data_IF_267882105545
#
_entry.id   IF_267882105545
#
_cell.length_a   1.000
_cell.length_b   1.000
_cell.length_c   1.000
_cell.angle_alpha   90.00
_cell.angle_beta   90.00
_cell.angle_gamma   90.00
#
_symmetry.space_group_name_H-M   'P 1'
#
loop_
_entity.id
_entity.type
_entity.pdbx_description
1 polymer ?
#
# COMPACT_ATOMS: atom_id res chain seq x y z
N UNK A 1 -61.15 -2.64 40.35
CA UNK A 1 -59.74 -3.33 40.09
C UNK A 1 -59.10 -1.90 39.83
N UNK A 2 -58.05 -1.61 40.20
CA UNK A 2 -56.49 -0.51 40.50
C UNK A 2 -56.84 0.79 40.99
N UNK A 3 -56.18 0.73 42.00
CA UNK A 3 -56.31 2.07 43.09
C UNK A 3 -55.15 3.00 42.62
N UNK A 4 -55.79 4.56 43.31
CA UNK A 4 -54.15 5.54 43.47
C UNK A 4 -54.20 6.63 42.60
N UNK A 5 -54.56 7.52 42.61
CA UNK A 5 -53.61 9.04 42.61
C UNK A 5 -52.94 9.68 43.14
N UNK A 6 -51.87 10.07 43.80
CA UNK A 6 -51.12 10.89 44.13
C UNK A 6 -51.78 11.79 45.59
N UNK A 7 -50.97 12.19 46.54
CA UNK A 7 -50.01 12.65 46.47
C UNK A 7 -49.23 13.09 47.87
N UNK A 8 -48.44 12.62 48.69
CA UNK A 8 -47.98 13.26 49.71
C UNK A 8 -46.81 14.00 49.71
N UNK A 9 -46.26 14.82 49.60
CA UNK A 9 -44.61 15.70 49.11
C UNK A 9 -44.57 15.21 51.12
N UNK A 10 -43.80 14.27 51.19
CA UNK A 10 -42.42 14.37 52.95
C UNK A 10 -41.53 14.75 52.88
N UNK A 11 -41.06 16.00 53.50
CA UNK A 11 -40.28 16.68 53.54
C UNK A 11 -38.89 16.11 53.58
N UNK A 12 -37.63 16.40 53.07
CA UNK A 12 -36.49 15.81 53.73
C UNK A 12 -36.03 15.53 54.91
N UNK A 13 -35.63 14.49 55.29
CA UNK A 13 -35.20 13.71 56.79
C UNK A 13 -33.68 14.23 56.74
N UNK A 14 -32.91 15.06 57.47
CA UNK A 14 -31.62 15.73 57.68
C UNK A 14 -30.91 14.67 58.79
N UNK A 15 -30.54 13.81 57.81
CA UNK A 15 -29.35 12.85 58.98
C UNK A 15 -28.76 11.13 58.08
N UNK A 16 -29.15 11.08 57.05
CA UNK A 16 -28.24 10.27 56.22
C UNK A 16 -26.63 10.49 56.35
N UNK A 17 -26.20 9.87 57.69
CA UNK A 17 -24.63 9.88 57.60
C UNK A 17 -23.69 8.81 56.41
N UNK A 18 -23.70 9.87 55.17
CA UNK A 18 -23.33 8.77 54.51
C UNK A 18 -21.70 8.74 54.55
N UNK A 19 -21.26 7.78 55.02
CA UNK A 19 -20.31 7.44 55.37
C UNK A 19 -19.37 6.84 53.81
N UNK A 20 -18.51 7.62 53.66
CA UNK A 20 -17.47 8.18 52.59
C UNK A 20 -16.17 7.32 52.89
N UNK A 21 -15.78 6.35 52.24
CA UNK A 21 -14.73 5.60 52.17
C UNK A 21 -13.65 6.11 51.46
N UNK A 22 -12.88 6.05 51.43
CA UNK A 22 -11.31 6.11 50.62
C UNK A 22 -10.79 4.63 50.59
N UNK A 23 -10.24 4.78 49.08
CA UNK A 23 -9.21 3.59 48.67
C UNK A 23 -8.21 4.68 48.28
N UNK A 24 -6.81 4.35 49.28
CA UNK A 24 -5.33 4.21 49.10
C UNK A 24 -4.53 3.02 48.59
N UNK A 25 -3.66 3.13 48.09
CA UNK A 25 -2.60 2.25 47.36
C UNK A 25 -1.47 2.74 47.22
N UNK A 26 -0.84 1.87 46.54
CA UNK A 26 0.99 1.29 45.67
C UNK A 26 0.32 0.57 44.43
N UNK A 27 0.98 1.62 43.32
CA UNK A 27 1.00 0.50 42.26
C UNK A 27 2.77 0.10 41.91
N UNK A 28 3.21 -1.37 42.06
CA UNK A 28 4.74 -1.87 42.08
C UNK A 28 4.32 -2.76 40.58
N UNK A 29 6.26 -3.15 40.47
CA UNK A 29 6.13 -4.48 39.36
C UNK A 29 6.71 -5.41 40.12
N UNK A 30 6.54 -6.58 39.84
CA UNK A 30 7.20 -7.22 40.41
C UNK A 30 8.08 -7.82 41.37
N UNK A 31 9.32 -6.93 40.90
CA UNK A 31 10.60 -6.55 41.95
C UNK A 31 10.63 -5.65 42.98
N UNK A 32 9.38 -5.15 43.27
CA UNK A 32 9.10 -4.19 44.02
C UNK A 32 9.08 -2.86 43.55
N UNK A 33 9.61 -1.90 42.65
CA UNK A 33 9.99 -0.96 41.68
C UNK A 33 8.49 0.16 41.79
N UNK A 34 8.47 1.32 42.41
CA UNK A 34 6.85 2.22 42.31
C UNK A 34 6.69 1.94 40.86
N UNK A 35 5.73 2.31 40.55
CA UNK A 35 5.12 2.27 38.89
C UNK A 35 4.32 3.53 38.90
N UNK A 36 5.40 4.96 38.47
CA UNK A 36 4.79 6.29 38.67
C UNK A 36 3.51 6.28 37.29
N UNK A 37 2.69 7.42 37.53
CA UNK A 37 2.00 7.40 36.33
C UNK A 37 0.58 7.07 35.64
N UNK A 38 0.83 5.58 36.82
CA UNK A 38 -0.22 4.93 36.56
C UNK A 38 -1.63 5.03 36.79
N UNK A 39 -2.50 4.68 35.82
CA UNK A 39 -4.37 4.82 35.86
C UNK A 39 -4.43 3.85 36.52
N UNK A 40 -4.91 4.23 37.85
CA UNK A 40 -6.62 3.22 38.36
C UNK A 40 -7.66 4.01 38.55
N UNK A 41 -8.61 3.42 37.68
CA UNK A 41 -9.82 2.98 37.34
C UNK A 41 -10.66 2.64 38.43
N UNK A 42 -11.51 3.07 39.06
CA UNK A 42 -12.68 2.10 39.92
C UNK A 42 -13.51 2.36 39.44
N UNK A 43 -14.37 1.62 39.30
CA UNK A 43 -15.92 0.63 38.52
C UNK A 43 -16.89 0.48 39.28
N UNK A 44 -17.89 0.74 39.45
CA UNK A 44 -18.99 -0.02 40.19
C UNK A 44 -20.20 -0.09 39.55
N UNK A 45 -21.25 -0.43 40.85
CA UNK A 45 -23.06 -0.64 39.16
C UNK A 45 -23.75 0.72 39.54
N UNK A 46 -22.91 1.82 40.85
CA UNK A 46 -24.05 2.88 40.96
C UNK A 46 -23.11 3.84 40.99
N UNK A 47 -22.00 4.20 40.17
CA UNK A 47 -20.92 5.25 40.51
C UNK A 47 -20.01 4.86 39.32
N UNK A 48 -20.67 6.47 38.90
CA UNK A 48 -19.33 7.03 37.48
C UNK A 48 -17.76 6.65 37.28
N UNK A 49 -17.22 5.84 36.95
CA UNK A 49 -16.30 5.50 36.90
C UNK A 49 -15.25 6.25 37.59
N UNK A 50 -14.34 6.63 38.64
CA UNK A 50 -13.32 7.27 39.36
C UNK A 50 -12.10 7.06 38.80
N UNK A 51 -11.32 8.07 39.13
CA UNK A 51 -9.78 7.82 38.38
C UNK A 51 -8.98 8.80 39.67
N UNK A 52 -7.86 7.28 39.20
CA UNK A 52 -6.75 8.52 39.96
C UNK A 52 -5.26 7.64 39.34
N UNK A 53 -4.49 8.78 39.72
CA UNK A 53 -2.75 8.84 38.82
C UNK A 53 -1.87 8.38 40.22
N UNK A 54 -0.82 7.35 39.61
CA UNK A 54 -0.06 7.21 40.57
C UNK A 54 0.83 8.56 40.95
N UNK A 55 1.73 8.65 42.05
CA UNK A 55 2.57 9.82 41.88
C UNK A 55 3.90 9.26 42.01
N UNK A 56 5.35 9.55 42.57
CA UNK A 56 6.42 9.50 41.52
C UNK A 56 6.96 8.11 42.66
N UNK A 57 6.26 7.89 44.06
CA UNK A 57 6.24 6.98 45.01
C UNK A 57 5.46 5.48 43.73
N UNK A 58 4.54 5.76 43.35
CA UNK A 58 3.63 4.83 42.97
C UNK A 58 2.63 4.57 43.80
N UNK A 59 2.28 5.70 44.45
CA UNK A 59 0.80 5.91 45.48
C UNK A 59 0.05 6.37 44.72
N UNK A 60 -1.40 6.02 44.93
CA UNK A 60 -2.66 6.34 44.51
C UNK A 60 -3.71 6.69 45.95
N UNK A 61 -4.47 7.73 45.63
CA UNK A 61 -5.74 7.55 46.15
C UNK A 61 -6.87 8.09 45.93
N UNK A 62 -7.84 7.69 45.79
CA UNK A 62 -9.44 7.42 45.45
C UNK A 62 -10.07 8.39 46.38
N UNK A 63 -10.92 9.17 46.95
CA UNK A 63 -11.74 9.65 47.73
C UNK A 63 -13.57 9.74 47.16
N UNK A 64 -13.97 9.80 48.24
CA UNK A 64 -15.57 10.04 47.84
C UNK A 64 -16.72 9.21 47.67
N UNK A 65 -15.76 7.51 48.05
CA UNK A 65 -16.39 6.53 47.67
C UNK A 65 -17.38 5.80 48.65
N UNK A 66 -18.67 5.61 48.24
CA UNK A 66 -19.37 4.65 48.96
C UNK A 66 -18.96 3.63 49.24
N UNK A 67 -19.68 2.52 50.60
CA UNK A 67 -19.23 1.61 50.99
C UNK A 67 -19.92 0.77 49.67
N UNK A 68 -19.41 -0.25 49.19
CA UNK A 68 -19.32 -1.32 48.37
C UNK A 68 -18.48 -2.12 47.72
N UNK A 69 -18.65 -3.14 46.71
CA UNK A 69 -17.58 -3.90 45.86
C UNK A 69 -17.40 -3.30 44.42
N UNK A 70 -16.05 -2.61 44.28
CA UNK A 70 -15.90 -2.29 43.40
C UNK A 70 -14.83 -3.24 42.83
N UNK A 71 -14.78 -2.71 41.40
CA UNK A 71 -13.70 -3.35 40.10
C UNK A 71 -13.02 -2.35 39.90
N UNK A 72 -11.80 -2.58 40.80
CA UNK A 72 -10.55 -1.66 40.05
C UNK A 72 -9.38 -2.36 38.77
N UNK A 73 -9.07 -1.33 37.56
CA UNK A 73 -8.41 -1.45 36.52
C UNK A 73 -7.55 -0.55 36.68
N UNK A 74 -6.02 -1.18 36.93
CA UNK A 74 -4.96 -0.29 36.85
C UNK A 74 -4.08 -0.52 35.18
N UNK A 75 -3.38 0.71 35.05
CA UNK A 75 -3.06 0.63 33.43
C UNK A 75 -2.09 1.35 33.09
N UNK A 76 -1.02 1.28 32.45
CA UNK A 76 0.23 2.24 32.38
C UNK A 76 0.64 1.78 31.24
N UNK A 77 1.04 3.02 30.09
CA UNK A 77 1.64 2.42 28.78
C UNK A 77 2.93 1.35 29.05
N UNK A 78 3.46 0.23 28.26
CA UNK A 78 4.05 -0.70 28.57
C UNK A 78 4.09 -1.79 29.59
N UNK A 79 2.89 -1.82 30.05
CA UNK A 79 2.43 -2.78 30.71
C UNK A 79 1.12 -3.21 30.74
N UNK A 80 0.44 -4.84 30.91
CA UNK A 80 -0.35 -5.46 31.07
C UNK A 80 -1.12 -5.09 32.22
N UNK A 81 -2.32 -4.44 31.75
CA UNK A 81 -3.37 -3.79 32.63
C UNK A 81 -4.27 -5.15 33.85
N UNK A 82 -4.08 -4.81 34.85
CA UNK A 82 -4.56 -5.71 36.27
C UNK A 82 -5.63 -5.00 36.98
N UNK A 83 -6.68 -6.16 36.58
CA UNK A 83 -7.87 -5.94 37.43
C UNK A 83 -8.18 -6.81 38.69
N UNK A 84 -8.61 -6.35 39.56
CA UNK A 84 -8.99 -6.62 41.00
C UNK A 84 -10.54 -6.25 41.50
N UNK A 85 -10.82 -6.89 43.03
CA UNK A 85 -11.94 -6.46 43.47
C UNK A 85 -11.44 -5.58 44.51
N UNK A 86 -12.26 -4.67 45.07
CA UNK A 86 -12.05 -4.19 45.93
C UNK A 86 -13.20 -3.71 47.08
N UNK A 87 -13.37 -4.16 48.32
CA UNK A 87 -14.66 -4.35 49.19
C UNK A 87 -14.49 -3.10 50.50
N UNK A 88 -14.85 -1.88 50.46
CA UNK A 88 -14.90 -0.31 51.01
C UNK A 88 -16.46 -1.19 51.74
N UNK A 89 -15.78 -1.17 53.03
CA UNK A 89 -16.55 -1.22 54.51
C UNK A 89 -16.84 0.30 55.18
N UNK A 90 -17.98 1.24 55.69
CA UNK A 90 -17.88 2.09 56.53
C UNK A 90 -17.41 2.18 57.66
N UNK A 91 -16.88 1.16 58.36
CA UNK A 91 -16.46 1.28 59.81
C UNK A 91 -14.80 1.23 59.76
N UNK A 92 -14.22 1.37 58.04
CA UNK A 92 -12.69 1.32 58.11
C UNK A 92 -12.07 2.37 57.64
N UNK A 93 -13.23 3.27 57.10
CA UNK A 93 -12.93 4.64 56.28
C UNK A 93 -11.41 4.78 54.87
N UNK A 94 -10.44 3.73 55.15
CA UNK A 94 -9.91 3.53 54.25
C UNK A 94 -9.58 2.37 54.16
N UNK A 95 -9.57 1.74 52.58
CA UNK A 95 -9.33 0.59 52.46
C UNK A 95 -7.64 0.69 52.01
N UNK A 96 -6.81 -0.21 51.99
CA UNK A 96 -5.37 -0.09 51.13
C UNK A 96 -5.27 -1.46 50.23
N UNK A 97 -4.20 -1.02 48.93
CA UNK A 97 -4.83 -1.88 47.82
C UNK A 97 -3.10 -1.88 47.26
N UNK A 98 -2.73 -2.85 47.43
CA UNK A 98 -1.39 -2.91 46.19
C UNK A 98 -1.58 -3.97 44.98
N UNK A 99 -0.93 -2.86 43.48
CA UNK A 99 -1.55 -3.77 42.96
C UNK A 99 -0.30 -3.46 41.93
N UNK A 100 0.20 -4.77 41.38
CA UNK A 100 1.09 -5.34 40.60
C UNK A 100 0.85 -5.30 39.39
N UNK A 101 1.96 -4.43 38.32
CA UNK A 101 2.12 -4.74 37.04
C UNK A 101 3.15 -4.98 36.77
N UNK A 102 3.13 -6.29 35.47
CA UNK A 102 4.11 -6.73 34.92
C UNK A 102 4.55 -6.02 33.47
N UNK A 103 5.02 -6.00 32.89
CA UNK A 103 5.57 -5.52 31.66
C UNK A 103 5.00 -6.10 30.79
N UNK A 104 3.89 -5.51 29.54
CA UNK A 104 3.41 -6.18 28.89
C UNK A 104 4.35 -6.92 27.73
N UNK A 105 4.14 -8.24 27.33
CA UNK A 105 5.38 -8.91 26.17
C UNK A 105 4.67 -8.03 25.16
N UNK A 106 5.89 -7.73 24.91
CA UNK A 106 5.62 -7.28 22.99
C UNK A 106 6.24 -8.00 22.23
N UNK A 107 5.02 -8.91 21.88
CA UNK A 107 4.43 -10.02 21.05
C UNK A 107 4.00 -9.28 19.84
N UNK A 108 5.81 -8.69 18.90
CA UNK A 108 5.67 -8.20 18.02
C UNK A 108 5.88 -9.62 17.22
N UNK A 109 4.88 -9.71 16.82
CA UNK A 109 4.09 -10.64 15.32
C UNK A 109 4.55 -10.12 14.15
N UNK A 110 6.25 -10.70 14.06
CA UNK A 110 6.26 -10.17 12.75
C UNK A 110 5.99 -10.79 11.78
N UNK A 111 5.06 -10.89 11.21
CA UNK A 111 4.64 -11.13 9.93
C UNK A 111 5.94 -10.70 8.68
N UNK A 112 6.70 -11.84 9.20
CA UNK A 112 7.65 -12.24 7.70
C UNK A 112 7.43 -12.78 6.43
N UNK A 113 6.38 -11.61 5.42
CA UNK A 113 6.16 -12.20 4.63
C UNK A 113 7.15 -12.44 3.41
N UNK A 114 6.84 -13.43 2.73
CA UNK A 114 7.90 -13.85 1.84
C UNK A 114 8.23 -12.72 0.82
N UNK A 115 9.30 -12.51 0.28
CA UNK A 115 9.55 -11.68 -0.87
C UNK A 115 8.67 -11.84 -1.95
N UNK A 116 7.70 -13.24 -2.43
CA UNK A 116 7.13 -13.72 -3.75
C UNK A 116 5.60 -12.70 -3.26
N UNK A 117 5.40 -12.73 -1.78
CA UNK A 117 3.84 -12.14 -1.42
C UNK A 117 4.10 -10.94 -1.30
N UNK A 118 5.42 -10.40 -1.19
CA UNK A 118 5.31 -8.86 -1.26
C UNK A 118 5.37 -8.26 -2.46
N UNK A 119 5.68 -9.35 -3.68
CA UNK A 119 5.70 -8.71 -4.95
C UNK A 119 4.34 -9.14 -5.50
N UNK A 120 3.81 -9.55 -5.26
CA UNK A 120 2.44 -10.26 -5.34
C UNK A 120 1.38 -9.26 -5.40
N UNK A 121 1.51 -9.08 -3.68
CA UNK A 121 0.59 -7.70 -3.36
C UNK A 121 0.43 -6.20 -4.14
N UNK A 122 1.92 -6.12 -4.73
CA UNK A 122 2.57 -5.09 -5.30
C UNK A 122 1.98 -5.49 -7.15
N UNK A 123 2.01 -6.43 -7.29
CA UNK A 123 1.52 -6.81 -8.47
C UNK A 123 0.03 -6.22 -8.71
N UNK A 124 -0.96 -6.56 -7.22
CA UNK A 124 -1.91 -6.50 -7.14
C UNK A 124 -2.42 -4.87 -7.43
N UNK A 125 -1.61 -3.91 -6.20
CA UNK A 125 -1.72 -2.52 -6.61
C UNK A 125 -1.76 -1.95 -7.72
N UNK A 126 -0.58 -2.66 -8.70
CA UNK A 126 0.09 -2.34 -10.03
C UNK A 126 -1.11 -2.24 -10.85
N UNK A 127 -1.83 -3.35 -10.95
CA UNK A 127 -3.62 -3.52 -11.82
C UNK A 127 -4.31 -2.81 -11.90
N UNK A 128 -4.28 -2.17 -10.08
CA UNK A 128 -5.32 -1.36 -10.17
C UNK A 128 -5.35 -0.05 -10.69
N UNK A 129 -3.96 0.24 -11.30
CA UNK A 129 -3.76 1.82 -11.86
C UNK A 129 -3.79 1.56 -12.91
N UNK A 130 -4.96 2.91 -13.41
CA UNK A 130 -4.87 3.66 -14.82
C UNK A 130 -5.05 4.51 -15.29
N UNK A 131 -4.46 5.04 -16.62
CA UNK A 131 -4.01 6.44 -16.88
C UNK A 131 -5.15 7.20 -17.23
N UNK A 132 -5.89 7.85 -16.90
CA UNK A 132 -7.34 9.13 -17.34
C UNK A 132 -8.46 7.82 -16.95
N UNK A 133 -8.46 6.63 -16.15
CA UNK A 133 -9.40 5.61 -15.74
C UNK A 133 -9.75 4.33 -16.53
N UNK A 134 -8.88 4.78 -17.38
CA UNK A 134 -9.40 3.71 -18.98
C UNK A 134 -7.89 2.73 -19.01
N UNK A 135 -7.12 3.14 -19.49
CA UNK A 135 -5.92 2.53 -20.12
C UNK A 135 -4.91 2.30 -18.89
N UNK A 136 -4.51 0.92 -18.90
CA UNK A 136 -3.99 0.09 -17.69
C UNK A 136 -2.62 0.80 -17.66
N UNK A 137 -1.63 1.19 -16.30
CA UNK A 137 0.10 1.54 -16.06
C UNK A 137 0.46 0.21 -15.33
N UNK A 138 0.50 -0.84 -15.78
CA UNK A 138 0.46 -1.53 -14.90
C UNK A 138 2.36 -2.08 -14.98
N UNK A 139 2.92 -1.71 -15.75
CA UNK A 139 4.27 -1.46 -16.09
C UNK A 139 5.17 -0.50 -15.08
N UNK A 140 4.67 0.64 -14.43
CA UNK A 140 4.85 1.45 -13.18
C UNK A 140 4.81 1.21 -12.21
N UNK A 141 5.99 1.14 -11.49
CA UNK A 141 6.24 1.04 -10.02
C UNK A 141 6.13 2.71 -9.45
N UNK A 142 5.60 2.84 -8.94
CA UNK A 142 5.36 4.25 -7.87
C UNK A 142 6.14 3.85 -5.71
N UNK A 143 6.20 2.20 -5.73
CA UNK A 143 7.08 2.23 -5.17
C UNK A 143 8.41 1.99 -4.95
N UNK A 144 9.19 3.16 -4.42
CA UNK A 144 10.79 3.07 -5.19
C UNK A 144 11.03 1.71 -4.72
N UNK A 145 11.23 0.80 -3.22
CA UNK A 145 12.08 -0.37 -2.80
C UNK A 145 10.56 -1.60 -3.09
N UNK A 146 10.08 -1.22 -4.17
CA UNK A 146 9.39 -2.50 -4.65
C UNK A 146 10.28 -4.01 -5.04
N UNK A 147 9.83 -4.73 -4.79
CA UNK A 147 10.39 -6.07 -4.20
C UNK A 147 10.30 -6.40 -6.08
N UNK A 148 12.02 -7.45 -6.31
CA UNK A 148 11.79 -7.95 -7.85
C UNK A 148 10.77 -8.86 -7.96
N UNK A 149 9.75 -9.19 -9.43
CA UNK A 149 8.80 -10.11 -9.76
C UNK A 149 9.91 -10.95 -10.38
N UNK A 150 9.09 -12.06 -9.55
CA UNK A 150 9.55 -13.34 -10.37
C UNK A 150 9.09 -13.73 -12.14
N UNK A 151 9.97 -14.48 -12.64
CA UNK A 151 9.50 -14.82 -14.08
C UNK A 151 8.21 -15.18 -14.52
N UNK A 152 7.43 -15.78 -13.60
CA UNK A 152 6.20 -15.97 -12.97
C UNK A 152 5.36 -14.94 -13.28
N UNK A 153 5.68 -14.33 -12.41
CA UNK A 153 5.12 -13.11 -11.58
C UNK A 153 5.25 -11.95 -12.94
N UNK A 154 6.07 -11.93 -13.90
CA UNK A 154 6.14 -10.82 -15.37
C UNK A 154 5.50 -11.50 -16.48
N UNK A 155 5.12 -12.66 -16.69
CA UNK A 155 4.52 -13.45 -17.45
C UNK A 155 3.27 -13.07 -17.32
N UNK A 156 2.59 -13.07 -15.83
CA UNK A 156 1.32 -13.02 -15.05
C UNK A 156 0.70 -11.53 -15.44
N UNK A 157 1.73 -10.62 -15.29
CA UNK A 157 1.92 -8.95 -15.41
C UNK A 157 0.92 -8.62 -16.90
N UNK A 158 2.19 -8.99 -18.23
CA UNK A 158 2.22 -9.17 -19.27
C UNK A 158 0.72 -9.60 -19.65
N UNK A 159 0.19 -10.49 -19.34
CA UNK A 159 -1.16 -11.64 -19.94
C UNK A 159 -1.69 -10.57 -18.85
N UNK A 160 -2.20 -9.92 -18.04
CA UNK A 160 -3.34 -9.00 -17.51
C UNK A 160 -3.48 -7.64 -18.17
N UNK A 161 -1.76 -7.13 -18.69
CA UNK A 161 -2.11 -6.37 -19.87
C UNK A 161 -2.15 -5.71 -20.64
N UNK A 162 -1.76 -7.39 -21.75
CA UNK A 162 -2.47 -7.72 -22.88
C UNK A 162 -3.96 -7.98 -23.55
N UNK A 163 -4.80 -8.68 -22.11
CA UNK A 163 -6.20 -9.31 -22.11
C UNK A 163 -6.57 -7.80 -21.26
N UNK A 164 -5.73 -6.45 -20.76
CA UNK A 164 -6.84 -5.79 -20.15
C UNK A 164 -8.07 -4.68 -21.08
N UNK A 165 -9.02 -4.68 -20.74
CA UNK A 165 -10.18 -4.25 -21.58
C UNK A 165 -10.14 -2.78 -21.85
N UNK A 166 -9.59 -1.99 -21.48
CA UNK A 166 -8.99 -0.75 -21.88
C UNK A 166 -7.71 -0.82 -22.90
N UNK A 167 -6.88 -1.34 -23.02
CA UNK A 167 -5.84 -2.02 -24.24
C UNK A 167 -6.89 -2.15 -25.37
N UNK A 168 -7.48 -3.43 -24.80
CA UNK A 168 -8.46 -3.83 -26.22
C UNK A 168 -9.29 -2.66 -26.79
N UNK A 169 -9.81 -2.15 -26.01
CA UNK A 169 -11.01 -0.56 -26.69
C UNK A 169 -10.07 0.17 -27.36
N UNK A 170 -8.38 0.43 -27.02
CA UNK A 170 -7.37 1.39 -27.56
C UNK A 170 -7.03 0.55 -28.90
N UNK A 171 -6.94 -0.57 -29.20
CA UNK A 171 -6.79 -1.42 -30.23
C UNK A 171 -7.69 -1.36 -31.04
N UNK A 172 -8.85 -1.64 -30.77
CA UNK A 172 -10.25 -1.43 -32.05
C UNK A 172 -10.13 -0.51 -32.54
N UNK A 173 -9.71 0.86 -31.52
CA UNK A 173 -10.44 2.47 -31.93
C UNK A 173 -9.14 3.01 -32.91
N UNK A 174 -7.91 2.12 -32.65
CA UNK A 174 -6.77 1.87 -33.73
C UNK A 174 -6.92 1.45 -35.05
N UNK A 175 -7.45 0.50 -34.93
CA UNK A 175 -8.06 -0.13 -35.97
C UNK A 175 -9.19 0.71 -36.74
N UNK A 176 -9.75 1.18 -35.93
CA UNK A 176 -10.84 1.43 -36.75
C UNK A 176 -10.27 3.18 -37.55
N UNK A 177 -9.43 3.91 -36.69
CA UNK A 177 -9.21 4.85 -37.12
C UNK A 177 -8.56 4.35 -38.46
N UNK A 178 -7.47 3.27 -38.84
CA UNK A 178 -6.55 2.84 -39.64
C UNK A 178 -7.52 2.54 -40.77
N UNK A 179 -8.95 1.77 -40.67
CA UNK A 179 -9.86 1.52 -41.15
C UNK A 179 -10.58 2.78 -42.21
N UNK A 180 -10.94 3.85 -41.43
CA UNK A 180 -11.44 4.98 -42.02
C UNK A 180 -10.61 5.69 -43.29
N UNK A 181 -9.01 5.95 -42.30
CA UNK A 181 -7.83 6.29 -43.09
C UNK A 181 -7.41 5.70 -44.29
N UNK A 182 -8.04 3.95 -44.64
CA UNK A 182 -7.63 2.90 -45.42
C UNK A 182 -6.40 2.61 -45.53
N UNK A 183 -5.81 3.34 -43.61
CA UNK A 183 -4.05 2.79 -43.90
C UNK A 183 -4.12 0.97 -44.00
N UNK A 184 -2.86 0.82 -44.94
CA UNK A 184 -2.56 -0.73 -45.57
C UNK A 184 -4.09 -1.22 -45.88
N UNK A 185 -3.70 -0.26 -47.13
CA UNK A 185 -5.15 -1.04 -48.35
C UNK A 185 -5.10 -2.20 -48.87
N UNK A 186 -3.94 -3.44 -48.50
CA UNK A 186 -4.02 -4.62 -48.79
C UNK A 186 -4.80 -5.23 -47.69
N UNK A 187 -5.15 -4.71 -46.66
CA UNK A 187 -6.00 -5.53 -46.06
C UNK A 187 -7.68 -5.35 -46.67
N UNK A 188 -7.84 -4.40 -47.36
CA UNK A 188 -8.84 -4.58 -47.83
C UNK A 188 -10.43 -3.23 -47.41
N UNK A 189 -10.85 -2.62 -47.57
CA UNK A 189 -12.35 -2.38 -46.52
C UNK A 189 -13.36 -3.17 -46.15
N UNK A 190 -14.47 -2.37 -45.16
CA UNK A 190 -15.15 -3.13 -44.49
C UNK A 190 -14.81 -4.29 -43.57
N UNK A 191 -15.89 -4.77 -42.70
CA UNK A 191 -15.48 -5.51 -41.56
C UNK A 191 -14.35 -6.44 -41.53
N UNK A 192 -14.42 -7.18 -42.98
CA UNK A 192 -12.72 -8.02 -43.22
C UNK A 192 -12.30 -7.23 -42.85
N UNK A 193 -11.78 -5.98 -43.56
CA UNK A 193 -9.97 -5.55 -43.37
C UNK A 193 -10.33 -4.94 -41.95
N UNK A 194 -11.14 -4.78 -41.49
CA UNK A 194 -11.41 -3.99 -39.88
C UNK A 194 -10.69 -5.25 -39.13
N UNK A 195 -11.24 -5.94 -39.01
CA UNK A 195 -10.99 -7.15 -38.46
C UNK A 195 -9.45 -7.80 -38.96
N UNK A 196 -8.95 -7.72 -39.76
CA UNK A 196 -7.08 -7.96 -40.11
C UNK A 196 -6.46 -6.66 -39.40
N UNK A 197 -6.98 -5.28 -39.61
CA UNK A 197 -6.35 -4.15 -38.74
C UNK A 197 -6.26 -4.70 -37.37
N UNK A 198 -7.30 -5.06 -36.39
CA UNK A 198 -7.55 -5.37 -35.44
C UNK A 198 -6.21 -6.24 -34.93
N UNK A 199 -6.71 -7.61 -35.33
CA UNK A 199 -6.03 -8.66 -35.19
C UNK A 199 -4.48 -8.62 -35.27
N UNK A 200 -3.63 -7.65 -36.65
CA UNK A 200 -2.66 -6.86 -36.45
C UNK A 200 -2.15 -6.10 -35.37
N UNK A 201 -3.03 -5.30 -34.88
CA UNK A 201 -2.62 -4.27 -33.90
C UNK A 201 -2.60 -5.07 -32.45
N UNK A 202 -3.55 -6.00 -31.95
CA UNK A 202 -3.91 -7.31 -31.27
C UNK A 202 -2.51 -8.15 -31.10
N UNK A 203 -1.95 -8.98 -32.34
CA UNK A 203 -0.70 -9.48 -32.20
C UNK A 203 0.35 -8.80 -32.22
N UNK A 204 0.50 -7.20 -32.19
CA UNK A 204 1.63 -5.94 -31.86
C UNK A 204 1.50 -5.96 -30.57
N UNK A 205 0.26 -5.38 -29.68
CA UNK A 205 0.19 -5.01 -28.86
C UNK A 205 0.70 -6.25 -27.53
N UNK A 206 0.51 -7.70 -27.90
CA UNK A 206 0.46 -9.13 -26.82
C UNK A 206 2.29 -9.37 -27.50
N UNK A 207 3.08 -9.40 -28.64
CA UNK A 207 3.98 -9.69 -29.11
C UNK A 207 4.96 -8.40 -28.11
N UNK A 208 4.94 -7.35 -28.38
CA UNK A 208 5.43 -6.15 -27.64
C UNK A 208 5.62 -5.98 -25.56
N UNK A 209 4.03 -6.43 -25.67
CA UNK A 209 3.95 -6.59 -23.79
C UNK A 209 4.47 -7.77 -23.53
N UNK A 210 4.63 -9.26 -24.14
CA UNK A 210 5.42 -10.36 -23.46
C UNK A 210 6.68 -10.33 -23.74
N UNK A 211 7.40 -10.03 -25.02
CA UNK A 211 8.92 -9.26 -25.35
C UNK A 211 9.92 -8.69 -24.52
N UNK A 212 8.78 -7.11 -24.00
CA UNK A 212 9.64 -6.46 -23.57
C UNK A 212 9.40 -6.45 -21.99
N UNK A 213 7.87 -7.26 -21.80
CA UNK A 213 7.59 -7.07 -20.25
C UNK A 213 7.36 -7.90 -19.63
N UNK A 214 7.70 -9.52 -19.77
CA UNK A 214 8.18 -10.59 -19.74
C UNK A 214 9.31 -11.70 -20.17
N UNK A 215 9.59 -11.82 -20.95
CA UNK A 215 10.22 -12.69 -21.72
C UNK A 215 11.92 -12.00 -21.56
N UNK A 216 12.04 -11.32 -22.35
CA UNK A 216 13.69 -10.61 -22.26
C UNK A 216 14.01 -10.26 -20.63
N UNK A 217 13.08 -9.65 -19.69
CA UNK A 217 13.21 -9.13 -18.32
C UNK A 217 13.21 -10.54 -17.99
N UNK A 218 12.88 -11.79 -18.12
CA UNK A 218 13.02 -12.92 -17.63
C UNK A 218 14.16 -14.09 -17.59
N UNK A 219 14.84 -13.07 -19.07
CA UNK A 219 15.96 -14.21 -19.76
C UNK A 219 16.93 -13.07 -18.93
N UNK A 220 17.19 -12.05 -18.92
CA UNK A 220 18.46 -11.27 -18.43
C UNK A 220 18.18 -10.54 -16.60
N UNK A 221 17.12 -11.22 -16.00
CA UNK A 221 17.06 -11.10 -14.91
C UNK A 221 16.64 -9.65 -14.89
N UNK A 222 15.85 -8.72 -15.21
CA UNK A 222 15.39 -7.39 -15.39
C UNK A 222 13.75 -7.71 -14.82
N UNK A 223 14.07 -6.36 -14.15
CA UNK A 223 12.60 -6.06 -13.22
C UNK A 223 11.97 -5.35 -14.65
N UNK A 224 10.54 -5.39 -15.20
CA UNK A 224 10.18 -4.95 -16.56
C UNK A 224 9.68 -3.15 -16.12
N UNK A 225 9.59 -3.20 -14.69
CA UNK A 225 9.28 -2.22 -14.33
C UNK A 225 9.80 -0.59 -14.47
N UNK A 226 9.03 0.75 -15.16
CA UNK A 226 9.69 2.00 -14.86
C UNK A 226 9.13 2.58 -13.45
N UNK A 227 10.66 2.73 -12.75
CA UNK A 227 10.14 3.15 -11.36
C UNK A 227 10.34 4.56 -11.23
N UNK A 228 9.00 5.00 -10.91
CA UNK A 228 8.65 6.67 -10.80
C UNK A 228 9.73 7.30 -9.42
N UNK A 229 10.24 8.07 -9.96
CA UNK A 229 11.47 9.00 -8.84
C UNK A 229 10.32 10.39 -8.36
N UNK A 230 9.75 10.86 -9.01
CA UNK A 230 8.98 12.06 -8.08
C UNK A 230 9.70 13.10 -7.45
N UNK A 231 10.87 13.07 -7.13
CA UNK A 231 11.69 13.82 -6.44
C UNK A 231 12.87 14.07 -6.86
N UNK A 232 12.92 15.43 -6.17
CA UNK A 232 14.60 15.89 -7.35
C UNK A 232 14.36 17.17 -8.11
N UNK A 233 15.02 17.56 -8.63
CA UNK A 233 14.78 18.98 -9.25
C UNK A 233 14.26 18.59 -10.71
N UNK A 234 13.84 19.24 -11.70
CA UNK A 234 13.00 18.56 -12.53
C UNK A 234 14.35 18.11 -13.48
N UNK A 235 15.69 18.83 -14.05
CA UNK A 235 16.77 18.38 -14.46
C UNK A 235 16.97 16.97 -14.25
N UNK A 236 17.33 16.54 -12.55
CA UNK A 236 17.55 15.55 -12.13
C UNK A 236 16.34 14.21 -12.28
N UNK A 237 14.96 14.61 -12.40
CA UNK A 237 14.36 13.59 -13.52
C UNK A 237 14.37 13.39 -14.08
N UNK A 238 14.42 14.13 -15.07
CA UNK A 238 14.27 14.23 -16.48
C UNK A 238 15.44 13.36 -17.07
N UNK A 239 16.04 13.73 -16.64
CA UNK A 239 17.60 12.69 -16.81
C UNK A 239 17.80 11.25 -16.56
N UNK A 240 17.13 11.34 -14.90
CA UNK A 240 17.02 9.89 -14.77
C UNK A 240 16.24 8.84 -15.76
N UNK A 241 15.07 9.48 -15.93
CA UNK A 241 13.88 8.84 -17.18
C UNK A 241 14.26 8.38 -18.38
N UNK A 242 15.21 9.47 -18.71
CA UNK A 242 16.00 9.16 -20.49
C UNK A 242 17.30 8.04 -19.67
N UNK A 243 17.85 8.19 -18.54
CA UNK A 243 18.87 6.75 -18.05
C UNK A 243 18.51 5.58 -18.08
N UNK A 244 16.57 5.48 -17.87
CA UNK A 244 16.15 4.00 -17.07
C UNK A 244 16.05 3.50 -19.15
N UNK A 245 16.34 4.00 -20.06
CA UNK A 245 15.84 3.62 -20.98
C UNK A 245 17.42 2.68 -21.30
N UNK A 246 18.13 2.89 -20.92
CA UNK A 246 20.02 1.98 -21.21
C UNK A 246 20.05 1.30 -19.84
N UNK A 247 19.55 1.99 -18.46
CA UNK A 247 19.82 1.44 -17.18
C UNK A 247 18.54 0.87 -16.76
N UNK A 248 18.28 -0.31 -16.22
CA UNK A 248 17.16 -0.76 -15.91
C UNK A 248 17.55 -1.60 -14.00
N UNK A 249 16.82 -2.22 -13.50
CA UNK A 249 16.95 -2.55 -12.12
C UNK A 249 16.73 -3.83 -12.57
N UNK A 250 17.96 -5.03 -12.34
CA UNK A 250 18.29 -6.21 -12.47
C UNK A 250 16.68 -6.94 -10.71
N UNK A 251 16.79 -8.36 -11.19
CA UNK A 251 16.13 -9.30 -10.22
C UNK A 251 16.55 -8.88 -8.99
N UNK A 252 17.66 -8.47 -8.53
CA UNK A 252 18.84 -8.63 -7.18
C UNK A 252 18.85 -6.75 -6.96
N UNK A 253 17.71 -6.12 -7.49
CA UNK A 253 17.46 -4.53 -7.00
C UNK A 253 18.39 -3.69 -7.55
N UNK A 254 19.84 -4.14 -7.67
CA UNK A 254 20.70 -3.54 -8.30
C UNK A 254 20.53 -2.96 -9.97
N UNK A 255 21.14 -1.14 -10.31
CA UNK A 255 20.91 -1.22 -11.28
C UNK A 255 21.96 -1.91 -12.07
N UNK A 256 21.38 -2.72 -13.64
CA UNK A 256 22.40 -2.62 -14.58
C UNK A 256 21.83 -2.09 -16.25
N UNK A 257 22.81 -2.69 -16.98
CA UNK A 257 22.34 -2.52 -18.09
C UNK A 257 21.25 -2.89 -18.53
N UNK A 258 20.11 -2.53 -19.67
CA UNK A 258 18.83 -2.80 -19.48
C UNK A 258 19.17 -3.24 -21.40
N UNK A 259 19.39 -4.27 -20.98
CA UNK A 259 19.35 -5.54 -22.61
C UNK A 259 18.22 -5.94 -22.88
N UNK A 260 17.05 -6.00 -22.21
CA UNK A 260 15.89 -6.41 -22.26
C UNK A 260 15.12 -5.32 -23.54
N UNK A 261 15.54 -3.85 -22.93
CA UNK A 261 14.73 -2.76 -23.98
C UNK A 261 15.61 -2.90 -25.05
N UNK A 262 17.00 -2.77 -25.03
CA UNK A 262 18.27 -2.64 -25.88
C UNK A 262 18.06 -3.26 -27.24
N UNK A 263 18.05 -4.70 -26.86
CA UNK A 263 17.71 -5.67 -27.77
C UNK A 263 16.88 -6.28 -28.24
N UNK A 264 15.21 -5.80 -27.68
CA UNK A 264 14.57 -5.67 -27.93
C UNK A 264 14.27 -4.63 -29.44
N UNK A 265 14.63 -3.52 -28.90
CA UNK A 265 14.16 -2.31 -30.05
C UNK A 265 15.32 -2.86 -31.43
N UNK A 266 16.79 -3.13 -30.89
CA UNK A 266 17.27 -3.47 -32.00
C UNK A 266 17.03 -4.95 -32.84
N UNK A 267 16.40 -5.55 -32.00
CA UNK A 267 15.70 -6.60 -33.10
C UNK A 267 14.52 -6.22 -33.81
N UNK A 268 13.94 -5.38 -33.22
CA UNK A 268 12.79 -4.67 -34.21
C UNK A 268 13.54 -4.11 -35.37
N UNK A 269 14.26 -3.53 -35.13
CA UNK A 269 14.82 -3.01 -35.92
C UNK A 269 15.68 -4.01 -37.02
N UNK A 270 16.10 -4.74 -36.44
CA UNK A 270 16.70 -6.07 -37.55
C UNK A 270 15.40 -6.58 -38.39
N UNK A 271 14.38 -6.85 -37.43
CA UNK A 271 13.09 -7.60 -38.65
C UNK A 271 12.75 -6.03 -39.20
N UNK A 272 13.03 -5.17 -39.40
CA UNK A 272 12.30 -4.24 -40.64
C UNK A 272 12.72 -4.49 -41.62
N UNK A 273 14.44 -5.02 -41.68
CA UNK A 273 14.53 -5.32 -43.04
C UNK A 273 14.05 -6.55 -43.66
N UNK A 274 13.42 -7.29 -43.03
CA UNK A 274 12.31 -8.19 -44.11
C UNK A 274 11.12 -8.21 -44.40
N UNK A 275 10.82 -6.84 -44.19
CA UNK A 275 9.26 -6.13 -44.84
C UNK A 275 9.14 -5.11 -45.60
N UNK A 276 10.67 -3.94 -45.51
CA UNK A 276 10.96 -2.93 -46.04
C UNK A 276 10.81 -3.16 -47.89
N UNK A 277 11.09 -2.98 -48.82
CA UNK A 277 10.91 -2.90 -50.18
C UNK A 277 13.13 -3.33 -50.65
N UNK A 278 12.74 -3.92 -51.08
CA UNK A 278 14.45 -4.42 -51.24
C UNK A 278 15.50 -2.86 -51.51
N UNK A 279 14.62 -1.73 -52.48
CA UNK A 279 15.58 -0.54 -52.27
C UNK A 279 16.12 0.26 -51.36
N UNK A 280 14.73 -0.27 -49.81
CA UNK A 280 14.94 0.53 -48.50
C UNK A 280 16.09 -0.20 -47.70
N UNK A 281 15.57 -1.44 -47.88
CA UNK A 281 16.82 -2.74 -46.80
C UNK A 281 18.23 -2.14 -46.89
N UNK A 282 18.59 -1.23 -46.00
CA UNK A 282 20.24 -0.65 -45.97
C UNK A 282 20.89 -1.75 -44.63
N UNK A 283 19.96 -2.98 -44.61
CA UNK A 283 21.02 -3.97 -43.82
C UNK A 283 20.92 -3.39 -42.60
N UNK A 284 22.17 -3.39 -41.90
CA UNK A 284 22.90 -2.98 -40.64
C UNK A 284 22.44 -1.21 -39.85
N UNK A 285 22.52 -0.82 -41.14
CA UNK A 285 22.24 0.58 -41.29
C UNK A 285 20.68 1.42 -40.68
N UNK A 286 19.61 0.45 -41.56
CA UNK A 286 18.02 0.57 -41.19
C UNK A 286 18.17 -0.33 -39.75
N UNK A 287 18.68 -1.13 -39.32
CA UNK A 287 18.64 -1.80 -38.18
C UNK A 287 18.81 -0.69 -36.76
N UNK A 288 20.38 -0.64 -37.07
CA UNK A 288 20.81 0.58 -35.88
C UNK A 288 19.83 1.40 -35.77
N UNK A 289 19.16 2.53 -36.92
CA UNK A 289 18.80 3.69 -37.34
C UNK A 289 17.61 3.45 -36.35
N UNK A 290 16.85 2.01 -36.85
CA UNK A 290 15.38 1.89 -36.05
C UNK A 290 15.29 1.47 -34.89
N UNK A 291 16.49 1.17 -34.74
CA UNK A 291 16.77 0.15 -33.27
C UNK A 291 16.92 1.53 -32.14
N UNK A 292 17.90 2.60 -32.74
CA UNK A 292 17.99 4.32 -31.79
C UNK A 292 16.64 4.60 -31.61
N UNK A 293 16.32 4.63 -32.84
CA UNK A 293 14.54 5.48 -32.72
C UNK A 293 13.55 4.71 -31.64
N UNK A 294 14.09 3.53 -31.57
CA UNK A 294 13.21 2.65 -30.65
C UNK A 294 13.47 2.89 -29.29
N UNK A 295 14.87 3.35 -28.78
CA UNK A 295 15.60 3.37 -27.38
C UNK A 295 15.17 5.18 -27.50
N UNK A 296 15.14 6.18 -28.38
CA UNK A 296 14.82 7.38 -28.07
C UNK A 296 12.93 7.51 -28.04
N UNK A 297 12.33 6.67 -28.65
CA UNK A 297 11.19 6.01 -28.14
C UNK A 297 10.29 5.79 -26.59
N UNK A 298 11.56 4.79 -26.52
CA UNK A 298 11.22 4.96 -24.84
C UNK A 298 11.87 5.51 -23.85
N UNK A 299 12.58 6.23 -23.96
CA UNK A 299 13.11 7.67 -23.12
C UNK A 299 12.20 8.84 -23.44
N UNK A 300 11.33 9.21 -24.66
CA UNK A 300 10.40 9.68 -24.34
C UNK A 300 8.88 9.19 -23.47
N UNK A 301 8.66 8.02 -23.77
CA UNK A 301 7.64 7.40 -22.46
C UNK A 301 8.15 7.14 -21.17
N UNK A 302 9.47 7.13 -21.20
CA UNK A 302 9.87 7.27 -19.05
C UNK A 302 9.80 8.63 -19.42
N UNK A 303 9.77 9.79 -20.23
CA UNK A 303 9.76 11.45 -19.52
C UNK A 303 8.36 11.46 -19.30
N UNK A 304 7.14 10.73 -20.41
CA UNK A 304 6.18 11.41 -20.06
C UNK A 304 5.54 10.85 -18.60
N UNK A 305 5.85 9.29 -18.29
CA UNK A 305 5.73 8.98 -17.43
C UNK A 305 6.08 9.41 -15.88
N UNK A 306 7.19 10.25 -15.73
CA UNK A 306 7.96 11.13 -14.75
C UNK A 306 7.26 12.48 -14.74
N UNK A 307 6.60 13.06 -15.60
CA UNK A 307 6.33 14.52 -16.09
C UNK A 307 4.65 14.96 -16.10
N UNK A 308 3.89 13.71 -16.94
CA UNK A 308 2.50 13.72 -17.10
C UNK A 308 1.81 12.69 -16.73
N UNK A 309 1.86 11.56 -17.12
CA UNK A 309 1.08 10.12 -16.91
C UNK A 309 0.63 9.91 -15.29
N UNK A 310 1.42 10.25 -14.62
CA UNK A 310 1.37 10.13 -13.00
C UNK A 310 -0.34 10.83 -12.47
N UNK A 311 0.02 12.11 -13.39
CA UNK A 311 -1.03 13.13 -12.77
C UNK A 311 -2.24 12.36 -13.13
N UNK A 312 -2.45 12.14 -14.44
CA UNK A 312 -2.94 10.95 -14.86
C UNK A 312 -3.53 10.09 -14.35
N UNK A 313 -2.78 9.05 -13.61
CA UNK A 313 -2.99 7.98 -13.07
C UNK A 313 -3.70 7.89 -11.82
N UNK A 314 -4.97 7.05 -12.09
CA UNK A 314 -5.67 6.55 -10.68
C UNK A 314 -4.82 5.65 -9.94
N UNK A 315 -5.11 5.58 -8.37
CA UNK A 315 -4.92 4.49 -7.42
C UNK A 315 -2.98 4.05 -7.61
N UNK A 316 -2.25 5.58 -7.82
CA UNK A 316 -1.01 5.56 -7.89
C UNK A 316 -0.33 5.85 -6.74
N UNK A 317 -0.76 5.18 -5.38
CA UNK A 317 -0.15 5.32 -3.97
C UNK A 317 1.23 5.05 -3.83
N UNK A 318 1.71 5.81 -3.89
CA UNK A 318 3.31 5.94 -2.92
C UNK A 318 3.11 4.60 -1.57
N UNK A 319 3.69 3.78 -1.44
CA UNK A 319 4.18 3.25 -0.38
C UNK A 319 5.26 3.76 0.24
N UNK A 320 5.55 4.54 1.37
CA UNK A 320 6.56 5.96 1.82
C UNK A 320 7.86 5.73 1.86
N UNK A 321 8.54 4.26 1.79
CA UNK A 321 9.14 3.28 1.85
C UNK A 321 10.47 4.36 0.89
N UNK A 322 11.24 5.56 1.58
CA UNK A 322 11.62 6.43 0.52
C UNK A 322 13.22 6.32 0.85
N UNK A 323 13.95 5.96 -0.36
CA UNK A 323 15.51 5.64 -1.10
C UNK A 323 16.31 5.69 0.40
#
# INVERSE_FOLDING_TARGET
MFLSLRSDLAAADPGQNRTYCSLSGRVTTPEGTPVPEAIVQLSGPLLPPRTATSDADGRFTIVDLPPGTFSVTVSRDGFSPVTGSVRLVPEANTASATFTLRPAATDSVTVSASDKDIAEAQIHLAEQQRIAGILPNFFVSYIWRATPLTSGQKFRLALKNAADPGNLILVGTVAGVQQATNSFPGYSQGWKGYGRRYGADLGNLVSGTFIGGAILPSVFHQDPRYFYKGTGSTSSRFWYAVSRTVVTRGDKGRPQPNYSTMLGDMSAGALSNLYYAPEDRQGAKVTIANGLLGIAGDAMNNVFQEFVLKKLTTNNKRNTLQP
#
